data_IF_921478620418
#
_entry.id   IF_921478620418
#
_cell.length_a   1.000
_cell.length_b   1.000
_cell.length_c   1.000
_cell.angle_alpha   90.00
_cell.angle_beta   90.00
_cell.angle_gamma   90.00
#
_symmetry.space_group_name_H-M   'P 1'
#
loop_
_entity.id
_entity.type
_entity.pdbx_description
1 polymer ?
#
# COMPACT_ATOMS: atom_id res chain seq x y z
N UNK A 1 9.44 -12.92 6.65
CA UNK A 1 7.96 -12.55 7.80
C UNK A 1 8.26 -11.18 8.94
N UNK A 2 7.66 -10.40 9.20
CA UNK A 2 8.20 -9.49 9.79
C UNK A 2 7.12 -9.56 10.99
N UNK A 3 7.56 -9.75 11.74
CA UNK A 3 6.47 -10.25 13.21
C UNK A 3 7.04 -9.29 13.84
N UNK A 4 6.03 -8.75 14.78
CA UNK A 4 5.98 -7.68 16.11
C UNK A 4 6.37 -8.73 17.06
N UNK A 5 6.81 -9.31 17.99
CA UNK A 5 7.13 -10.05 18.45
C UNK A 5 6.01 -9.67 19.84
N UNK A 6 5.75 -10.68 20.81
CA UNK A 6 5.03 -10.30 22.28
C UNK A 6 6.14 -9.17 22.99
N UNK A 7 7.49 -9.73 23.25
CA UNK A 7 8.42 -9.19 23.99
C UNK A 7 8.44 -7.59 23.24
N UNK A 8 8.40 -7.40 22.10
CA UNK A 8 8.74 -6.19 21.72
C UNK A 8 7.04 -5.04 21.53
N UNK A 9 6.02 -5.85 21.44
CA UNK A 9 4.80 -5.47 21.75
C UNK A 9 4.52 -4.72 22.84
N UNK A 10 5.02 -5.56 24.13
CA UNK A 10 5.39 -5.15 25.42
C UNK A 10 5.95 -3.97 25.98
N UNK A 11 7.07 -3.66 24.98
CA UNK A 11 7.41 -2.46 25.02
C UNK A 11 6.93 -1.63 24.69
N UNK A 12 5.96 -1.27 23.51
CA UNK A 12 5.16 -0.53 22.76
C UNK A 12 4.15 -0.79 24.15
N UNK A 13 3.33 -1.27 24.24
CA UNK A 13 2.60 -1.26 25.83
C UNK A 13 2.88 -0.62 27.38
N UNK A 14 3.83 -0.61 27.57
CA UNK A 14 4.87 0.14 28.54
C UNK A 14 5.00 1.41 28.49
N UNK A 15 5.39 1.60 27.11
CA UNK A 15 5.55 3.08 26.88
C UNK A 15 4.16 4.04 26.76
N UNK A 16 3.01 3.16 26.26
CA UNK A 16 1.62 4.03 26.19
C UNK A 16 0.93 3.82 27.08
N UNK A 17 0.62 2.64 27.82
CA UNK A 17 -0.54 2.47 28.60
C UNK A 17 0.37 2.74 30.27
N UNK A 18 -0.14 4.08 30.87
CA UNK A 18 0.59 4.08 32.40
C UNK A 18 -0.31 3.89 33.46
N UNK A 19 -0.27 2.70 34.22
CA UNK A 19 -1.58 2.59 35.40
C UNK A 19 -3.11 2.51 35.00
N UNK A 20 -3.24 2.20 33.65
CA UNK A 20 -4.60 2.16 32.94
C UNK A 20 -4.63 3.67 32.05
N UNK A 21 -4.17 4.55 31.89
CA UNK A 21 -3.82 5.53 31.08
C UNK A 21 -3.35 5.61 29.70
N UNK A 22 -4.04 5.55 28.87
CA UNK A 22 -3.31 5.73 27.33
C UNK A 22 -2.27 7.29 27.01
N UNK A 23 -1.18 7.36 27.34
CA UNK A 23 -0.78 8.58 27.28
C UNK A 23 -1.77 9.34 27.83
N UNK A 24 -1.86 11.03 27.53
CA UNK A 24 -2.80 11.54 27.74
C UNK A 24 -4.30 11.72 27.24
N UNK A 25 -4.55 10.56 26.46
CA UNK A 25 -5.75 10.56 26.03
C UNK A 25 -7.03 10.42 27.30
N UNK A 26 -8.14 11.56 26.60
CA UNK A 26 -9.44 11.01 27.83
C UNK A 26 -10.31 9.63 27.00
N UNK A 27 -10.99 9.07 27.33
CA UNK A 27 -11.79 8.26 26.99
C UNK A 27 -12.06 8.50 25.22
N UNK A 28 -12.88 9.82 25.28
CA UNK A 28 -13.20 10.11 23.67
C UNK A 28 -12.17 10.48 22.72
N UNK A 29 -11.69 11.17 23.42
CA UNK A 29 -10.00 11.74 22.55
C UNK A 29 -9.46 10.11 22.20
N UNK A 30 -9.16 8.66 22.96
CA UNK A 30 -8.81 8.08 22.49
C UNK A 30 -9.68 6.99 21.51
N UNK A 31 -10.99 7.01 22.07
CA UNK A 31 -11.84 6.11 20.58
C UNK A 31 -12.04 6.78 19.56
N UNK A 32 -12.10 8.18 19.60
CA UNK A 32 -11.55 9.16 17.91
C UNK A 32 -10.39 8.96 17.71
N UNK A 33 -9.47 8.97 18.06
CA UNK A 33 -7.89 8.14 17.43
C UNK A 33 -8.07 7.03 17.08
N UNK A 34 -8.76 5.95 17.98
CA UNK A 34 -8.58 4.77 17.31
C UNK A 34 -9.30 4.61 16.34
N UNK A 35 -10.51 4.99 16.32
CA UNK A 35 -11.38 5.27 15.06
C UNK A 35 -11.28 5.54 13.70
N UNK A 36 -10.30 6.83 14.03
CA UNK A 36 -9.60 6.84 12.69
C UNK A 36 -8.51 6.27 12.50
N UNK A 37 -7.68 5.36 13.02
CA UNK A 37 -6.29 4.47 12.96
C UNK A 37 -6.89 3.45 12.13
N UNK A 38 -7.65 2.42 13.14
CA UNK A 38 -8.20 1.37 12.83
C UNK A 38 -9.85 1.70 12.43
N UNK A 39 -10.67 2.44 12.42
CA UNK A 39 -11.74 2.49 12.11
C UNK A 39 -12.79 1.92 13.65
N UNK A 40 -12.32 1.56 14.75
CA UNK A 40 -12.89 1.02 15.87
C UNK A 40 -12.58 1.85 17.20
N UNK A 41 -13.63 2.32 17.78
CA UNK A 41 -13.73 3.20 18.91
C UNK A 41 -13.23 1.48 20.19
N UNK A 42 -12.27 1.81 20.52
CA UNK A 42 -11.67 0.47 21.25
C UNK A 42 -12.61 0.48 22.75
N UNK A 43 -12.77 1.88 23.53
CA UNK A 43 -13.37 1.85 24.62
C UNK A 43 -14.72 1.58 24.63
N UNK A 44 -15.74 1.69 23.75
CA UNK A 44 -16.94 1.48 23.23
C UNK A 44 -17.12 0.18 22.51
N UNK A 45 -15.68 -0.19 21.75
CA UNK A 45 -16.21 -1.47 21.39
C UNK A 45 -15.92 -2.72 22.59
N UNK A 46 -15.00 -2.51 23.47
CA UNK A 46 -14.76 -3.42 24.48
C UNK A 46 -15.61 -2.81 25.45
N UNK A 47 -15.61 -1.87 26.08
CA UNK A 47 -17.03 -1.98 27.38
C UNK A 47 -15.53 -1.45 28.35
N UNK A 48 -14.26 -1.30 28.38
CA UNK A 48 -13.43 -1.61 29.04
C UNK A 48 -12.81 0.16 29.54
N UNK A 49 -12.02 0.15 30.48
CA UNK A 49 -10.64 1.05 29.90
C UNK A 49 -9.60 1.16 29.29
N UNK A 50 -9.51 2.53 28.62
CA UNK A 50 -8.22 2.82 27.63
C UNK A 50 -7.50 1.69 27.75
N UNK A 51 -6.44 1.58 28.64
CA UNK A 51 -5.53 0.50 28.69
C UNK A 51 -5.89 -1.09 28.71
N UNK A 52 -6.92 -1.39 29.03
CA UNK A 52 -7.13 -2.46 29.00
C UNK A 52 -7.71 -3.08 28.10
N UNK A 53 -8.77 -1.89 26.89
CA UNK A 53 -9.22 -1.97 25.74
C UNK A 53 -7.92 -2.11 24.65
N UNK A 54 -7.26 -1.32 25.01
CA UNK A 54 -5.77 -1.43 24.47
C UNK A 54 -4.88 -2.54 23.50
N UNK A 55 -4.96 -3.56 25.52
CA UNK A 55 -4.23 -4.89 25.51
C UNK A 55 -5.20 -5.65 24.86
N UNK A 56 -6.57 -5.91 25.21
CA UNK A 56 -7.55 -6.44 24.34
C UNK A 56 -7.57 -6.72 23.16
N UNK A 57 -7.11 -5.48 22.68
CA UNK A 57 -7.31 -5.48 20.93
C UNK A 57 -5.89 -6.25 20.42
N UNK A 58 -4.80 -5.70 21.16
CA UNK A 58 -3.65 -6.05 20.91
C UNK A 58 -3.34 -7.94 20.80
N UNK A 59 -4.48 -8.27 21.56
CA UNK A 59 -4.62 -9.93 21.80
C UNK A 59 -5.27 -10.60 20.67
N UNK A 60 -6.70 -9.80 20.03
CA UNK A 60 -7.47 -10.39 19.43
C UNK A 60 -7.37 -9.90 18.03
N UNK A 61 -6.81 -8.45 17.70
CA UNK A 61 -6.74 -8.39 16.49
C UNK A 61 -5.45 -8.89 15.19
N UNK A 62 -5.73 -8.93 14.09
CA UNK A 62 -4.95 -8.99 13.76
C UNK A 62 -3.08 -8.29 13.60
N UNK A 63 -2.62 -9.41 13.46
CA UNK A 63 -1.30 -8.46 13.31
C UNK A 63 -0.78 -7.03 12.81
N UNK A 64 -1.31 -7.12 11.36
CA UNK A 64 -1.14 -5.90 10.62
C UNK A 64 -1.48 -4.45 11.16
N UNK A 65 -2.81 -5.08 11.74
CA UNK A 65 -4.01 -3.80 12.59
C UNK A 65 -3.67 -3.46 13.69
N UNK A 66 -2.44 -4.51 14.48
CA UNK A 66 -2.16 -4.09 16.13
C UNK A 66 -1.22 -3.20 15.52
N UNK A 67 -0.12 -3.68 14.46
CA UNK A 67 1.41 -2.89 14.21
C UNK A 67 0.64 -1.39 13.93
N UNK A 68 -0.53 -1.57 12.42
CA UNK A 68 -0.86 0.04 12.50
C UNK A 68 -1.01 0.98 14.07
N UNK A 69 -1.77 0.29 14.86
CA UNK A 69 -2.29 1.22 16.03
C UNK A 69 -1.13 1.71 16.84
N UNK A 70 0.01 0.73 16.62
CA UNK A 70 1.27 0.54 17.73
C UNK A 70 2.41 1.96 16.85
N UNK A 71 2.19 1.92 15.55
CA UNK A 71 2.90 3.06 14.77
C UNK A 71 1.92 4.17 14.71
N UNK A 72 1.02 4.58 14.80
CA UNK A 72 0.29 5.29 15.04
C UNK A 72 0.63 6.22 16.32
N UNK A 73 0.04 5.37 17.09
CA UNK A 73 0.06 5.83 18.62
C UNK A 73 1.94 6.17 18.79
N UNK A 74 2.68 5.59 18.51
CA UNK A 74 4.03 5.85 18.01
C UNK A 74 4.54 7.45 17.64
N UNK A 75 3.79 7.63 16.58
CA UNK A 75 4.02 8.91 15.84
C UNK A 75 2.98 9.83 17.10
N UNK A 76 1.93 9.74 17.26
CA UNK A 76 1.39 10.55 17.87
C UNK A 76 2.28 10.84 19.52
N UNK A 77 2.82 10.06 20.33
CA UNK A 77 3.78 10.14 21.13
C UNK A 77 5.19 11.23 20.95
N UNK A 78 5.79 10.94 19.66
CA UNK A 78 6.30 11.42 19.24
C UNK A 78 6.39 13.21 18.95
N UNK A 79 5.08 13.36 18.45
CA UNK A 79 4.35 14.61 18.12
C UNK A 79 4.40 15.74 19.58
N UNK A 80 3.53 14.94 20.32
CA UNK A 80 3.22 15.36 21.65
C UNK A 80 3.95 15.29 22.81
N UNK A 81 5.17 14.47 23.32
CA UNK A 81 5.81 14.14 23.86
C UNK A 81 7.31 14.59 23.80
N UNK A 82 7.34 15.49 22.90
CA UNK A 82 8.84 15.75 22.54
C UNK A 82 9.89 16.29 23.88
N UNK A 83 9.51 16.84 24.78
CA UNK A 83 10.10 17.19 25.93
C UNK A 83 10.62 15.89 26.66
N UNK A 84 9.79 14.98 26.53
CA UNK A 84 9.73 13.73 27.71
C UNK A 84 10.51 13.11 26.97
N UNK A 85 10.70 12.74 25.56
CA UNK A 85 11.73 12.19 24.79
C UNK A 85 12.88 12.41 25.05
N UNK A 86 13.31 13.66 25.47
CA UNK A 86 14.34 14.56 25.61
C UNK A 86 14.82 14.42 27.32
N UNK A 87 14.66 13.37 28.08
CA UNK A 87 14.56 13.33 29.39
C UNK A 87 15.31 12.47 29.78
N UNK A 88 15.68 12.04 31.23
CA UNK A 88 16.73 10.95 31.21
C UNK A 88 15.46 9.41 32.02
N UNK A 89 14.29 10.07 32.12
CA UNK A 89 13.26 9.52 32.73
C UNK A 89 13.11 8.15 32.06
N UNK A 90 12.34 6.83 32.90
CA UNK A 90 12.07 5.51 32.31
C UNK A 90 11.29 5.25 31.12
N UNK A 91 10.32 6.61 30.51
CA UNK A 91 9.73 6.60 29.55
C UNK A 91 10.34 7.03 28.21
N UNK A 92 11.53 7.86 28.37
CA UNK A 92 12.49 8.12 27.44
C UNK A 92 13.47 7.02 26.65
N UNK A 93 13.98 6.61 28.13
CA UNK A 93 14.40 4.97 27.72
C UNK A 93 13.34 4.25 27.34
N UNK A 94 12.07 3.93 27.26
CA UNK A 94 11.27 2.92 26.41
C UNK A 94 11.54 3.42 24.88
N UNK A 95 10.77 5.15 24.86
CA UNK A 95 11.54 5.39 23.45
C UNK A 95 12.15 5.48 22.66
N UNK A 96 13.38 4.82 23.23
CA UNK A 96 14.33 4.54 22.58
C UNK A 96 14.74 3.09 22.17
N UNK A 97 14.27 2.32 23.09
CA UNK A 97 13.99 0.94 22.64
C UNK A 97 12.70 0.74 21.51
N UNK A 98 12.02 1.18 21.95
CA UNK A 98 10.66 1.40 20.66
C UNK A 98 10.92 1.49 19.34
N UNK A 99 11.90 2.87 19.15
CA UNK A 99 11.95 3.23 17.88
C UNK A 99 12.97 2.20 16.84
N UNK A 100 14.16 1.99 17.07
CA UNK A 100 14.88 1.09 15.77
C UNK A 100 13.65 -0.11 15.86
N UNK A 101 12.87 -0.54 17.12
CA UNK A 101 11.76 -1.49 16.18
C UNK A 101 10.33 -0.84 15.42
N UNK A 102 10.25 0.43 15.60
CA UNK A 102 9.22 1.15 15.11
C UNK A 102 9.83 1.50 13.24
N UNK A 103 10.97 1.87 13.38
CA UNK A 103 11.72 2.35 12.37
C UNK A 103 12.07 0.58 11.46
N UNK A 104 12.13 -0.44 11.56
CA UNK A 104 11.76 -2.14 11.42
C UNK A 104 10.51 -1.97 10.73
N UNK A 105 9.55 -2.22 11.72
CA UNK A 105 8.14 -2.24 11.51
C UNK A 105 7.81 -0.72 10.07
N UNK A 106 8.17 0.37 10.16
CA UNK A 106 7.48 1.24 9.14
C UNK A 106 8.65 1.02 7.49
N UNK A 107 9.61 0.30 8.06
CA UNK A 107 10.23 0.19 6.31
C UNK A 107 9.56 -1.05 5.81
N UNK A 108 9.37 -1.90 6.27
CA UNK A 108 8.56 -3.19 5.85
C UNK A 108 6.47 -3.17 5.51
N UNK A 109 6.63 -1.76 5.92
CA UNK A 109 5.06 -1.51 6.04
C UNK A 109 5.38 -0.50 4.48
N UNK A 110 6.59 0.00 4.66
CA UNK A 110 6.44 0.68 3.30
C UNK A 110 7.18 0.39 2.09
N UNK A 111 7.40 -0.65 1.85
CA UNK A 111 7.83 -0.86 0.36
C UNK A 111 6.51 -1.48 -0.72
N UNK A 112 5.60 -1.91 0.46
CA UNK A 112 4.09 -2.84 -0.21
C UNK A 112 3.15 -2.09 -0.31
N UNK A 113 3.11 -0.89 0.85
CA UNK A 113 1.85 0.30 1.60
C UNK A 113 2.45 1.15 1.16
N UNK A 114 3.50 1.54 0.82
CA UNK A 114 4.52 3.34 0.33
C UNK A 114 3.78 3.47 -0.66
N UNK A 115 3.76 2.24 -1.73
CA UNK A 115 3.65 2.62 -3.21
C UNK A 115 2.14 2.95 -3.57
N UNK A 116 1.26 1.55 -2.29
CA UNK A 116 -0.28 1.84 -2.59
C UNK A 116 -0.63 3.24 -2.07
N UNK A 117 -0.20 3.29 -1.02
CA UNK A 117 -0.64 4.88 -0.83
C UNK A 117 -0.45 6.05 -1.32
N UNK A 118 0.98 6.05 -1.97
CA UNK A 118 1.08 7.16 -3.20
C UNK A 118 -0.11 7.48 -4.23
N UNK A 119 -0.59 5.59 -4.77
CA UNK A 119 -1.55 6.08 -5.64
C UNK A 119 -2.58 6.09 -5.04
N UNK A 120 -2.94 6.44 -4.30
CA UNK A 120 -4.19 6.93 -3.66
C UNK A 120 -4.50 8.60 -3.64
N UNK A 121 -3.49 9.08 -3.46
CA UNK A 121 -2.99 10.21 -3.25
C UNK A 121 -3.08 11.02 -4.90
N UNK A 122 -2.68 9.88 -5.73
CA UNK A 122 -2.68 9.92 -7.38
C UNK A 122 -4.05 10.11 -7.81
N UNK A 123 -5.07 9.02 -7.36
CA UNK A 123 -6.11 8.99 -8.00
C UNK A 123 -7.09 9.41 -7.04
N UNK A 124 -7.66 10.99 -7.50
CA UNK A 124 -8.86 11.69 -6.83
C UNK A 124 -10.14 10.36 -6.53
N UNK A 125 -10.05 9.46 -7.21
CA UNK A 125 -11.30 8.60 -7.21
C UNK A 125 -11.15 8.15 -5.68
N UNK A 126 -12.37 8.18 -5.18
CA UNK A 126 -12.82 7.11 -3.90
C UNK A 126 -13.35 5.91 -3.80
N UNK A 127 -13.42 5.10 -5.51
CA UNK A 127 -13.46 3.46 -5.61
C UNK A 127 -12.40 3.06 -5.90
N UNK A 128 -11.25 4.22 -6.77
CA UNK A 128 -10.09 3.70 -6.59
C UNK A 128 -8.86 3.24 -5.80
N UNK A 129 -9.22 4.26 -4.54
CA UNK A 129 -8.58 4.40 -3.19
C UNK A 129 -9.18 2.57 -2.19
N UNK A 130 -10.33 2.63 -2.11
CA UNK A 130 -11.15 1.85 -1.32
C UNK A 130 -10.82 0.34 -2.53
N UNK A 131 -10.63 0.31 -4.31
CA UNK A 131 -10.19 -1.05 -4.00
C UNK A 131 -8.11 -1.28 -3.67
N UNK A 132 -7.73 -0.18 -3.48
CA UNK A 132 -6.51 -0.08 -2.64
C UNK A 132 -6.14 -0.71 -1.52
N UNK A 133 -7.29 -0.09 -0.41
CA UNK A 133 -7.52 -0.65 0.52
C UNK A 133 -7.72 -2.42 0.86
N UNK A 134 -9.12 -2.37 -0.10
CA UNK A 134 -9.34 -3.89 0.09
C UNK A 134 -8.16 -4.78 -0.98
N UNK A 135 -7.61 -4.29 -2.29
CA UNK A 135 -6.15 -5.25 -2.49
C UNK A 135 -5.01 -5.26 -1.32
N UNK A 136 -5.02 -4.56 -0.64
CA UNK A 136 -3.71 -4.69 0.85
C UNK A 136 -4.16 -5.57 1.80
N UNK A 137 -5.33 -5.61 2.22
CA UNK A 137 -6.12 -6.19 3.69
C UNK A 137 -6.19 -7.35 2.85
N UNK A 138 -6.38 -7.59 1.59
CA UNK A 138 -6.83 -9.11 1.36
C UNK A 138 -5.51 -10.39 0.66
N UNK A 139 -4.56 -10.03 0.75
CA UNK A 139 -3.19 -10.25 0.81
C UNK A 139 -3.13 -11.80 1.21
N UNK A 140 -3.47 -11.11 2.87
CA UNK A 140 -3.30 -12.79 3.84
C UNK A 140 -4.54 -13.39 3.66
N UNK A 141 -5.76 -12.54 3.74
CA UNK A 141 -7.02 -13.24 4.02
C UNK A 141 -7.23 -14.08 2.94
N UNK A 142 -7.33 -13.58 1.65
CA UNK A 142 -7.46 -14.16 0.47
C UNK A 142 -6.62 -13.91 -0.53
N UNK A 143 -5.81 -14.23 -0.41
CA UNK A 143 -4.40 -14.00 -1.64
C UNK A 143 -5.10 -14.23 -3.22
N UNK A 144 -5.79 -14.97 -3.34
CA UNK A 144 -6.70 -14.82 -4.99
C UNK A 144 -7.07 -13.60 -5.36
N UNK A 145 -7.94 -13.14 -4.22
CA UNK A 145 -8.84 -11.92 -4.58
C UNK A 145 -7.47 -10.88 -4.62
N UNK A 146 -6.66 -10.17 -3.74
CA UNK A 146 -6.05 -9.47 -3.72
C UNK A 146 -5.11 -9.51 -5.43
N UNK A 147 -4.77 -10.81 -5.84
CA UNK A 147 -4.40 -10.58 -7.13
C UNK A 147 -5.22 -10.32 -8.17
N UNK A 148 -7.12 -10.70 -8.21
CA UNK A 148 -7.66 -10.50 -9.11
C UNK A 148 -8.14 -8.75 -8.87
N UNK A 149 -7.70 -7.86 -7.56
CA UNK A 149 -7.54 -6.63 -7.26
C UNK A 149 -6.30 -5.99 -7.85
N UNK A 150 -5.25 -6.71 -7.72
CA UNK A 150 -4.14 -5.87 -8.82
C UNK A 150 -4.39 -6.00 -10.35
N UNK A 151 -4.90 -6.77 -10.87
CA UNK A 151 -5.80 -6.78 -12.06
C UNK A 151 -6.11 -5.39 -12.72
N UNK A 152 -7.05 -5.78 -11.48
CA UNK A 152 -8.27 -4.81 -11.62
C UNK A 152 -7.59 -3.02 -11.87
N UNK A 153 -6.91 -3.02 -11.36
CA UNK A 153 -5.94 -1.30 -10.45
C UNK A 153 -4.84 -1.34 -11.90
N UNK A 154 -4.54 -2.29 -12.68
CA UNK A 154 -3.48 -2.26 -14.09
C UNK A 154 -4.48 -1.77 -14.95
N UNK A 155 -5.75 -2.80 -14.90
CA UNK A 155 -6.39 -1.92 -15.76
C UNK A 155 -7.61 -0.68 -16.06
N UNK A 156 -7.82 -0.33 -14.71
CA UNK A 156 -8.48 1.27 -14.34
C UNK A 156 -7.52 2.25 -14.66
N UNK A 157 -6.15 2.05 -14.02
CA UNK A 157 -5.03 3.10 -14.25
C UNK A 157 -4.89 3.39 -15.89
N UNK A 158 -4.56 2.22 -16.46
CA UNK A 158 -4.55 1.92 -17.84
C UNK A 158 -5.61 3.00 -18.76
N UNK A 159 -6.84 2.12 -18.63
CA UNK A 159 -8.19 2.98 -19.02
C UNK A 159 -8.51 4.37 -18.87
N UNK A 160 -8.01 4.60 -17.31
CA UNK A 160 -8.04 6.23 -17.14
C UNK A 160 -7.29 6.95 -18.42
N UNK A 161 -5.57 6.70 -18.35
CA UNK A 161 -5.24 7.18 -19.37
C UNK A 161 -5.40 7.70 -20.66
N UNK A 162 -5.58 6.04 -21.07
CA UNK A 162 -6.24 6.26 -22.57
C UNK A 162 -7.65 7.11 -22.61
N UNK A 163 -8.48 7.19 -22.05
CA UNK A 163 -9.44 8.16 -21.96
C UNK A 163 -9.25 9.26 -22.11
N UNK A 164 -8.12 9.88 -20.61
CA UNK A 164 -7.19 11.27 -20.87
C UNK A 164 -6.73 11.36 -22.05
N UNK A 165 -6.10 10.91 -22.55
CA UNK A 165 -5.25 11.02 -24.38
C UNK A 165 -6.76 11.10 -25.03
N UNK A 166 -7.78 11.25 -25.12
CA UNK A 166 -8.54 10.80 -26.15
C UNK A 166 -8.80 9.67 -27.02
N UNK A 167 -8.39 8.46 -26.17
CA UNK A 167 -8.52 7.36 -26.95
C UNK A 167 -9.49 6.11 -25.67
N UNK A 168 -10.92 5.61 -26.15
CA UNK A 168 -11.56 4.79 -25.95
C UNK A 168 -10.76 3.39 -25.92
N UNK A 169 -10.35 2.66 -24.71
CA UNK A 169 -10.56 1.50 -24.93
C UNK A 169 -11.34 -0.01 -25.19
N UNK A 170 -11.48 -0.72 -26.27
CA UNK A 170 -12.40 -1.43 -26.81
C UNK A 170 -12.56 -2.51 -25.87
N UNK A 171 -13.96 -2.81 -26.09
CA UNK A 171 -14.69 -3.64 -24.76
C UNK A 171 -14.35 -5.47 -24.96
N UNK A 172 -13.40 -5.46 -25.95
CA UNK A 172 -12.48 -6.87 -26.76
C UNK A 172 -11.14 -6.82 -26.09
N UNK A 173 -10.60 -5.80 -25.58
CA UNK A 173 -9.44 -5.82 -25.01
C UNK A 173 -9.26 -6.51 -23.89
N UNK A 174 -8.16 -7.38 -24.20
CA UNK A 174 -7.77 -8.07 -22.37
C UNK A 174 -6.74 -6.61 -21.81
N UNK A 175 -6.26 -7.10 -20.68
CA UNK A 175 -5.68 -6.20 -19.65
C UNK A 175 -3.91 -6.48 -20.71
N UNK A 176 -3.69 -6.90 -21.00
CA UNK A 176 -2.33 -7.26 -21.52
C UNK A 176 -2.18 -5.87 -22.68
N UNK A 177 -3.49 -6.21 -23.55
CA UNK A 177 -3.93 -5.35 -24.74
C UNK A 177 -3.91 -3.97 -24.38
N UNK A 178 -4.54 -3.41 -23.29
CA UNK A 178 -4.79 -2.28 -22.72
C UNK A 178 -3.40 -1.43 -22.26
N UNK A 179 -2.60 -2.50 -21.33
CA UNK A 179 -1.38 -2.25 -21.20
C UNK A 179 -0.30 -1.78 -22.12
N UNK A 180 0.02 -2.85 -23.37
CA UNK A 180 0.47 -2.54 -24.58
C UNK A 180 -0.04 -0.71 -25.48
N UNK A 181 -1.10 -0.97 -25.32
CA UNK A 181 -1.94 0.52 -26.21
C UNK A 181 -1.37 1.71 -25.30
N UNK A 182 -1.57 1.28 -23.81
CA UNK A 182 -1.39 2.52 -23.24
C UNK A 182 0.06 2.63 -23.19
N UNK A 183 1.30 2.08 -22.91
CA UNK A 183 2.71 2.01 -23.10
C UNK A 183 3.28 2.85 -24.30
N UNK A 184 2.55 2.11 -25.48
CA UNK A 184 3.06 2.56 -26.96
C UNK A 184 2.47 4.02 -27.07
N UNK A 185 1.29 4.78 -26.45
CA UNK A 185 0.93 5.92 -26.64
C UNK A 185 1.79 6.98 -25.76
N UNK A 186 2.47 6.12 -24.13
CA UNK A 186 2.90 7.23 -23.65
C UNK A 186 4.35 7.07 -24.54
N UNK A 187 5.19 6.37 -25.31
CA UNK A 187 6.12 5.98 -26.04
C UNK A 187 7.05 5.88 -24.74
N UNK A 188 7.06 4.52 -24.16
CA UNK A 188 7.35 4.43 -23.00
C UNK A 188 8.00 2.51 -23.17
N UNK A 189 8.18 1.97 -24.60
CA UNK A 189 8.53 0.80 -25.12
C UNK A 189 9.81 0.78 -25.48
N UNK A 190 10.54 -0.37 -25.30
CA UNK A 190 11.90 -0.59 -25.58
C UNK A 190 12.10 0.21 -26.55
N UNK A 191 11.36 -0.35 -27.83
CA UNK A 191 11.75 0.73 -29.18
C UNK A 191 12.15 2.37 -28.60
N UNK A 192 11.57 2.82 -27.92
CA UNK A 192 11.80 4.41 -27.54
C UNK A 192 13.05 4.72 -27.30
N UNK A 193 14.26 3.52 -26.50
CA UNK A 193 14.90 3.78 -26.10
C UNK A 193 16.52 3.94 -26.71
N UNK A 194 17.37 5.08 -27.43
CA UNK A 194 17.76 5.01 -28.33
C UNK A 194 19.12 4.12 -27.77
N UNK A 195 19.77 3.78 -29.08
CA UNK A 195 21.03 2.20 -28.50
C UNK A 195 22.32 3.15 -28.11
N UNK A 196 22.45 5.01 -28.43
CA UNK A 196 23.38 5.87 -27.70
C UNK A 196 23.49 6.32 -26.31
N UNK A 197 22.34 5.60 -25.68
CA UNK A 197 22.07 5.55 -24.17
C UNK A 197 23.05 4.75 -23.19
N UNK A 198 23.99 5.00 -22.52
CA UNK A 198 24.41 3.84 -21.56
C UNK A 198 23.47 3.48 -20.76
N UNK A 199 23.74 1.99 -20.96
CA UNK A 199 22.83 0.79 -20.50
C UNK A 199 21.46 0.53 -21.32
N UNK A 200 21.78 0.89 -22.42
CA UNK A 200 20.15 0.89 -23.29
C UNK A 200 19.82 -0.22 -22.94
N UNK A 201 20.48 -1.65 -23.00
CA UNK A 201 20.27 -3.03 -23.22
C UNK A 201 19.37 -3.31 -21.88
N UNK A 202 20.15 -2.58 -20.65
CA UNK A 202 19.72 -2.95 -19.27
C UNK A 202 18.32 -2.21 -19.23
N UNK A 203 18.14 -0.99 -19.79
CA UNK A 203 16.69 -0.04 -19.41
C UNK A 203 15.99 -0.98 -20.30
N UNK A 204 15.88 -1.04 -21.62
CA UNK A 204 15.00 -2.13 -22.66
C UNK A 204 14.50 -3.71 -21.87
N UNK A 205 15.65 -4.14 -21.38
CA UNK A 205 15.09 -5.91 -20.85
C UNK A 205 14.11 -5.07 -19.12
N UNK A 206 14.26 -3.75 -18.73
CA UNK A 206 13.91 -3.41 -17.62
C UNK A 206 12.45 -3.07 -17.86
N UNK A 207 12.00 -2.25 -19.17
CA UNK A 207 10.42 -2.29 -20.18
C UNK A 207 10.17 -3.37 -20.34
N UNK A 208 11.04 -4.27 -20.88
CA UNK A 208 10.25 -5.50 -21.17
C UNK A 208 9.69 -6.54 -20.20
N UNK A 209 10.23 -6.58 -19.02
CA UNK A 209 9.92 -6.82 -17.94
C UNK A 209 8.64 -6.06 -17.37
N UNK A 210 8.25 -5.06 -17.46
CA UNK A 210 7.17 -4.63 -16.84
C UNK A 210 6.08 -5.04 -17.54
N UNK A 211 6.02 -5.36 -18.69
CA UNK A 211 5.24 -5.86 -19.26
C UNK A 211 4.71 -7.53 -19.32
N UNK A 212 5.41 -8.14 -18.93
CA UNK A 212 5.80 -9.46 -18.79
C UNK A 212 5.36 -9.66 -17.43
N UNK A 213 5.15 -8.30 -16.50
CA UNK A 213 4.31 -8.75 -14.99
C UNK A 213 3.23 -8.72 -15.31
N UNK A 214 2.12 -7.46 -16.22
CA UNK A 214 1.10 -7.16 -16.69
C UNK A 214 0.49 -8.89 -17.22
N UNK A 215 1.18 -9.57 -17.78
CA UNK A 215 1.19 -11.09 -18.68
C UNK A 215 0.97 -11.58 -17.33
N UNK A 216 2.10 -12.00 -16.58
CA UNK A 216 2.13 -12.93 -15.18
C UNK A 216 0.47 -12.77 -14.18
N UNK A 217 0.56 -11.47 -14.05
CA UNK A 217 -0.56 -11.57 -13.08
C UNK A 217 -1.99 -11.66 -13.61
N UNK A 218 -2.41 -11.57 -14.91
CA UNK A 218 -2.97 -12.09 -15.79
C UNK A 218 -3.32 -13.24 -15.62
N UNK A 219 -2.71 -14.39 -15.91
CA UNK A 219 -2.05 -15.99 -16.14
C UNK A 219 -3.03 -16.02 -14.39
N UNK A 220 -2.07 -15.39 -13.99
CA UNK A 220 -2.19 -16.09 -12.17
C UNK A 220 -3.78 -15.61 -11.76
N UNK A 221 -4.51 -14.70 -11.70
CA UNK A 221 -5.78 -14.40 -11.71
C UNK A 221 -6.55 -15.62 -12.58
N UNK A 222 -6.45 -15.23 -13.76
CA UNK A 222 -7.43 -16.91 -14.73
C UNK A 222 -7.35 -18.74 -14.50
N UNK A 223 -6.15 -18.30 -14.23
CA UNK A 223 -5.88 -19.44 -13.14
C UNK A 223 -5.95 -20.34 -11.76
N UNK A 224 -6.15 -19.33 -11.21
CA UNK A 224 -6.51 -19.17 -9.37
C UNK A 224 -7.72 -18.29 -9.46
N UNK A 225 -8.34 -17.64 -9.86
CA UNK A 225 -9.51 -16.63 -9.82
C UNK A 225 -10.73 -17.56 -9.16
N UNK A 226 -11.91 -16.89 -8.75
CA UNK A 226 -12.76 -17.38 -8.90
C UNK A 226 -14.36 -17.49 -9.76
N UNK A 227 -13.35 -17.20 -11.07
CA UNK A 227 -14.62 -17.40 -12.00
C UNK A 227 -14.96 -18.59 -12.14
N UNK A 228 -14.42 -19.65 -12.05
CA UNK A 228 -14.77 -21.02 -11.72
C UNK A 228 -15.19 -21.74 -10.63
N UNK A 229 -15.93 -22.67 -10.70
CA UNK A 229 -15.84 -23.77 -9.20
C UNK A 229 -14.30 -24.69 -9.31
N UNK A 230 -14.07 -24.32 -7.82
CA UNK A 230 -12.88 -24.88 -7.91
C UNK A 230 -13.34 -26.65 -6.89
N UNK A 231 -11.97 -27.82 -7.18
CA UNK A 231 -12.54 -28.90 -6.02
C UNK A 231 -12.12 -28.43 -4.68
N UNK A 232 -12.99 -29.26 -3.90
CA UNK A 232 -12.15 -29.56 -2.67
C UNK A 232 -10.81 -29.61 -2.41
N UNK A 233 -10.17 -30.23 -3.04
CA UNK A 233 -8.58 -30.03 -2.74
C UNK A 233 -7.15 -29.35 -3.49
N UNK A 234 -8.31 -28.21 -4.35
CA UNK A 234 -7.49 -27.06 -5.05
C UNK A 234 -6.51 -26.10 -3.48
N UNK A 235 -5.47 -26.17 -4.27
CA UNK A 235 -4.07 -25.47 -3.24
C UNK A 235 -4.66 -23.97 -4.10
N UNK A 236 -4.72 -23.07 -3.20
CA UNK A 236 -4.71 -21.44 -3.75
C UNK A 236 -3.97 -20.99 -3.60
N UNK A 237 -3.40 -19.77 -4.38
CA UNK A 237 -2.24 -18.87 -3.90
C UNK A 237 -1.41 -18.77 -2.65
N UNK A 238 -0.79 -18.00 -1.78
CA UNK A 238 -0.12 -18.10 -0.49
C UNK A 238 0.00 -16.60 -0.63
N UNK A 239 0.38 -16.16 0.65
CA UNK A 239 0.12 -14.92 0.85
C UNK A 239 1.42 -13.97 0.74
N UNK A 240 2.67 -14.79 0.14
CA UNK A 240 3.89 -14.50 -0.16
C UNK A 240 3.77 -13.77 -1.67
N UNK A 241 3.06 -14.96 -2.35
CA UNK A 241 2.09 -14.92 -3.99
C UNK A 241 1.46 -13.63 -4.27
N UNK A 242 0.35 -13.27 -3.26
CA UNK A 242 -0.47 -12.26 -3.36
C UNK A 242 0.74 -10.99 -2.86
N UNK A 243 1.47 -10.79 -1.86
CA UNK A 243 2.14 -9.60 -1.92
C UNK A 243 3.48 -9.34 -2.97
N UNK A 244 3.87 -10.65 -3.26
CA UNK A 244 4.60 -10.23 -4.51
C UNK A 244 3.51 -9.78 -5.67
N UNK A 245 2.68 -10.22 -6.11
CA UNK A 245 1.73 -9.95 -7.79
C UNK A 245 1.25 -8.40 -7.24
N UNK A 246 0.85 -7.89 -5.77
CA UNK A 246 0.52 -6.69 -5.42
C UNK A 246 1.44 -5.50 -5.33
N UNK A 247 2.15 -6.42 -4.84
CA UNK A 247 3.94 -4.97 -4.90
C UNK A 247 4.11 -4.94 -6.38
N UNK A 248 4.58 -6.08 -7.28
CA UNK A 248 4.81 -5.93 -8.53
C UNK A 248 3.36 -4.78 -9.34
N UNK A 249 2.41 -4.72 -9.17
CA UNK A 249 1.10 -4.33 -9.68
C UNK A 249 1.38 -2.11 -9.53
N UNK A 250 1.68 -2.27 -8.40
CA UNK A 250 2.01 -1.08 -7.41
C UNK A 250 2.83 -0.06 -8.49
N UNK A 251 4.10 -0.70 -8.33
CA UNK A 251 5.16 -0.15 -9.11
C UNK A 251 4.87 -0.27 -10.41
N UNK A 252 4.52 -1.03 -11.01
CA UNK A 252 3.83 -0.79 -12.19
C UNK A 252 3.36 0.42 -12.95
N UNK A 253 1.75 0.46 -11.96
CA UNK A 253 1.06 1.37 -12.16
C UNK A 253 1.82 2.39 -11.88
N UNK A 254 2.36 3.01 -11.06
CA UNK A 254 3.24 4.14 -10.37
C UNK A 254 4.06 4.79 -11.65
N UNK A 255 4.81 3.60 -12.24
CA UNK A 255 6.15 4.09 -13.25
C UNK A 255 5.13 4.37 -15.01
N UNK A 256 3.56 3.82 -15.11
CA UNK A 256 2.72 4.29 -15.83
C UNK A 256 2.19 5.49 -15.56
N UNK A 257 1.58 5.61 -14.93
CA UNK A 257 1.10 7.28 -14.12
C UNK A 257 2.46 8.09 -13.89
N UNK A 258 3.47 7.94 -13.45
CA UNK A 258 4.78 9.25 -13.49
C UNK A 258 4.69 9.66 -15.26
N UNK A 259 4.93 8.42 -15.94
CA UNK A 259 5.19 8.22 -17.18
C UNK A 259 4.52 9.47 -18.15
N UNK A 260 3.10 8.97 -17.70
CA UNK A 260 1.96 10.24 -18.14
C UNK A 260 1.85 11.70 -17.94
N UNK A 261 2.13 11.78 -16.34
CA UNK A 261 2.46 12.91 -15.46
C UNK A 261 3.27 13.97 -16.69
N UNK A 262 4.34 13.15 -17.04
CA UNK A 262 5.72 13.51 -17.80
C UNK A 262 5.15 13.84 -18.88
N UNK A 263 4.41 12.93 -19.69
CA UNK A 263 3.47 12.89 -21.02
C UNK A 263 3.34 14.48 -20.62
N UNK A 264 2.08 14.90 -20.22
CA UNK A 264 1.33 15.54 -20.30
C UNK A 264 2.24 17.25 -20.08
N UNK A 265 3.20 17.49 -19.06
CA UNK A 265 3.94 17.93 -18.62
C UNK A 265 4.18 18.83 -19.76
N UNK A 266 5.44 17.93 -20.62
CA UNK A 266 5.76 18.04 -21.81
C UNK A 266 5.23 18.80 -22.73
N UNK A 267 4.08 18.00 -23.39
CA UNK A 267 2.99 18.82 -24.00
C UNK A 267 2.83 20.10 -23.90
N UNK A 268 2.53 20.23 -22.50
CA UNK A 268 2.22 21.80 -22.30
C UNK A 268 2.67 22.33 -22.57
N UNK A 269 3.73 22.03 -22.41
CA UNK A 269 4.93 23.50 -22.39
C UNK A 269 5.16 23.42 -23.99
N UNK A 270 5.28 22.26 -24.79
CA UNK A 270 5.36 22.58 -26.43
C UNK A 270 3.93 23.47 -27.40
N UNK A 271 2.32 23.84 -25.81
CA UNK A 271 1.51 24.76 -26.31
C UNK A 271 1.72 25.72 -25.84
N UNK A 272 2.36 26.69 -25.33
CA UNK A 272 2.65 27.53 -24.92
C UNK A 272 3.69 28.25 -25.51
N UNK A 273 4.93 27.45 -26.28
CA UNK A 273 5.64 28.28 -27.03
C UNK A 273 5.07 28.52 -27.98
N UNK A 274 4.19 27.74 -29.15
CA UNK A 274 3.48 27.94 -30.19
C UNK A 274 2.57 28.88 -30.32
N UNK A 275 2.64 29.48 -29.21
CA UNK A 275 1.45 30.85 -29.39
C UNK A 275 2.01 31.95 -29.07
N UNK A 276 3.76 32.29 -28.88
CA UNK A 276 4.33 33.04 -28.93
C UNK A 276 5.21 33.37 -30.30
#
# INVERSE_FOLDING_TARGET
>A
MVNLTNIELSVFIKLFNRGGYVLDFNTYDFDAFTKQSIGLELCNYYNKSKGKSLIAYTEQAQESEVIKLILDLFNYYELHFFEEIKSENEYAKLYQRCQPIAERLKRINRASVHNAEELKTRFSSGYLCAQIDLMIRMQKDNPTEAIGKAKELIESCCKTILEEMGTTADKKWDMVRIVDETVKLLKITPHNIPDTIPEATAMKALLGNLKAIAVNIATLRNSYGSGHGKSANFKGLEERHAKLAVGSSTTLVNFIWDSYERYQFNNGKNKNESVN
#
